data_IF_497318681881
#
_entry.id   IF_497318681881
#
_cell.length_a   1.000
_cell.length_b   1.000
_cell.length_c   1.000
_cell.angle_alpha   90.00
_cell.angle_beta   90.00
_cell.angle_gamma   90.00
#
_symmetry.space_group_name_H-M   'P 1'
#
loop_
_entity.id
_entity.type
_entity.pdbx_description
1 polymer ?
#
# COMPACT_ATOMS: atom_id res chain seq x y z
N UNK A 1 -2.95 -26.59 23.30
CA UNK A 1 -2.59 -24.89 23.02
C UNK A 1 -3.09 -24.38 21.87
N UNK A 2 -4.69 -24.15 22.25
CA UNK A 2 -5.75 -23.24 20.60
C UNK A 2 -4.89 -22.07 20.79
N UNK A 3 -4.94 -22.06 19.16
CA UNK A 3 -4.43 -20.87 18.30
C UNK A 3 -5.15 -19.87 18.52
N UNK A 4 -3.91 -19.31 19.04
CA UNK A 4 -4.48 -17.33 19.33
C UNK A 4 -5.08 -16.98 17.77
N UNK A 5 -6.75 -16.77 18.14
CA UNK A 5 -7.78 -16.16 16.87
C UNK A 5 -7.13 -14.83 16.51
N UNK A 6 -7.05 -14.88 14.97
CA UNK A 6 -7.33 -14.09 14.85
C UNK A 6 -7.25 -12.32 15.15
N UNK A 7 -5.96 -11.73 15.04
CA UNK A 7 -6.06 -10.43 15.24
C UNK A 7 -5.77 -9.74 14.18
N UNK A 8 -5.97 -8.48 14.01
CA UNK A 8 -6.12 -7.92 13.19
C UNK A 8 -4.79 -7.41 12.94
N UNK A 9 -3.83 -7.08 11.68
CA UNK A 9 -3.01 -6.83 11.47
C UNK A 9 -2.63 -5.62 11.86
N UNK A 10 -3.60 -4.76 11.36
CA UNK A 10 -4.02 -3.30 11.61
C UNK A 10 -3.75 -2.83 12.79
N UNK A 11 -4.40 -3.59 14.04
CA UNK A 11 -4.41 -3.13 15.47
C UNK A 11 -2.85 -3.48 15.77
N UNK A 12 -2.17 -4.54 15.21
CA UNK A 12 -0.87 -4.77 16.09
C UNK A 12 0.34 -3.64 15.30
N UNK A 13 -0.07 -3.12 14.27
CA UNK A 13 0.44 -1.82 13.57
C UNK A 13 0.62 -0.64 14.07
N UNK A 14 -0.85 -0.17 14.76
CA UNK A 14 -1.35 0.70 15.15
C UNK A 14 -0.29 1.53 15.96
N UNK A 15 0.00 1.07 17.02
CA UNK A 15 1.16 1.57 18.10
C UNK A 15 2.44 2.56 17.02
N UNK A 16 2.79 1.95 15.99
CA UNK A 16 4.10 2.24 15.57
C UNK A 16 3.83 3.22 14.97
N UNK A 17 2.49 3.97 14.47
CA UNK A 17 1.98 4.92 14.28
C UNK A 17 2.50 6.94 14.76
N UNK A 18 2.74 5.98 16.43
CA UNK A 18 3.18 6.91 17.37
C UNK A 18 4.61 7.57 17.01
N UNK A 19 5.51 6.76 16.27
CA UNK A 19 6.99 6.96 15.83
C UNK A 19 7.09 8.27 15.06
N UNK A 20 8.37 8.77 15.21
CA UNK A 20 8.59 10.12 14.39
C UNK A 20 9.47 9.56 13.18
N UNK A 21 10.18 8.90 13.72
CA UNK A 21 10.90 8.55 12.54
C UNK A 21 10.04 7.31 11.36
N UNK A 22 10.64 7.60 10.26
CA UNK A 22 9.75 7.12 9.28
C UNK A 22 10.35 5.60 9.14
N UNK A 23 11.73 5.73 8.87
CA UNK A 23 12.20 4.89 8.23
C UNK A 23 12.23 3.33 9.76
N UNK A 24 12.44 4.19 10.94
CA UNK A 24 11.77 2.84 12.02
C UNK A 24 10.48 2.51 11.79
N UNK A 25 9.50 3.19 11.57
CA UNK A 25 8.07 3.28 11.24
C UNK A 25 7.77 1.99 10.15
N UNK A 26 8.15 2.03 8.91
CA UNK A 26 8.05 1.69 8.09
C UNK A 26 8.96 0.16 8.35
N UNK A 27 9.67 0.09 8.90
CA UNK A 27 10.38 -1.12 8.92
C UNK A 27 9.75 -1.95 9.90
N UNK A 28 9.07 -1.33 10.91
CA UNK A 28 8.33 -1.78 11.90
C UNK A 28 7.01 -2.76 11.55
N UNK A 29 6.20 -1.74 10.55
CA UNK A 29 5.41 -2.29 9.71
C UNK A 29 5.35 -3.19 8.92
N UNK A 30 7.01 -3.44 8.16
CA UNK A 30 7.41 -4.17 7.12
C UNK A 30 7.88 -5.68 7.95
N UNK A 31 7.86 -5.80 8.93
CA UNK A 31 8.12 -7.02 9.92
C UNK A 31 7.17 -7.80 10.04
N UNK A 32 5.78 -7.09 9.86
CA UNK A 32 4.54 -7.91 9.92
C UNK A 32 4.32 -8.78 8.58
N UNK A 33 4.96 -8.36 7.37
CA UNK A 33 4.44 -9.23 6.29
C UNK A 33 5.51 -10.82 6.34
N UNK A 34 4.80 -11.61 6.03
CA UNK A 34 5.57 -12.92 5.98
C UNK A 34 5.81 -13.38 4.68
N UNK A 35 5.82 -12.56 3.62
CA UNK A 35 6.47 -13.25 2.39
C UNK A 35 6.94 -11.71 1.65
N UNK A 36 7.75 -11.88 0.61
CA UNK A 36 7.98 -10.66 -0.41
C UNK A 36 8.51 -11.35 -1.65
N UNK A 37 7.55 -10.77 -2.71
CA UNK A 37 7.32 -11.20 -4.08
C UNK A 37 8.01 -10.61 -5.02
N UNK A 38 9.21 -10.44 -5.46
CA UNK A 38 10.07 -9.78 -6.81
C UNK A 38 9.34 -9.69 -7.71
N UNK A 39 9.30 -8.54 -8.53
CA UNK A 39 8.44 -8.12 -9.53
C UNK A 39 10.24 -7.22 -10.65
N UNK A 40 9.05 -8.16 -11.87
CA UNK A 40 10.02 -7.76 -12.71
C UNK A 40 11.36 -7.49 -13.18
N UNK A 41 11.78 -9.31 -12.55
CA UNK A 41 13.21 -9.63 -12.75
C UNK A 41 13.31 -9.64 -13.93
N UNK A 42 12.49 -9.76 -15.23
CA UNK A 42 12.82 -10.18 -16.52
C UNK A 42 12.87 -8.72 -17.68
N UNK A 43 12.53 -8.14 -16.86
CA UNK A 43 12.55 -6.60 -17.80
C UNK A 43 13.55 -5.24 -17.62
N UNK A 44 13.92 -4.23 -18.63
CA UNK A 44 14.59 -3.56 -17.92
C UNK A 44 14.01 -2.21 -17.38
N UNK A 45 14.86 -1.57 -16.24
CA UNK A 45 14.24 -0.74 -15.66
C UNK A 45 13.99 0.60 -16.84
N UNK A 46 13.02 1.39 -16.32
CA UNK A 46 12.42 2.51 -17.10
C UNK A 46 12.00 2.24 -18.60
N UNK A 47 11.15 1.31 -18.35
CA UNK A 47 10.41 1.03 -19.96
C UNK A 47 9.21 0.49 -19.52
N UNK A 48 8.01 0.98 -20.13
CA UNK A 48 6.66 0.85 -20.20
C UNK A 48 6.34 -0.79 -20.35
N UNK A 49 7.30 -1.79 -20.99
CA UNK A 49 7.50 -2.83 -20.70
C UNK A 49 7.62 -3.83 -19.20
N UNK A 50 8.05 -2.82 -18.30
CA UNK A 50 8.29 -3.23 -17.10
C UNK A 50 7.35 -3.00 -16.49
N UNK A 51 6.75 -1.82 -16.33
CA UNK A 51 5.49 -1.25 -15.85
C UNK A 51 4.30 -2.11 -16.28
N UNK A 52 4.21 -2.79 -17.21
CA UNK A 52 3.21 -3.98 -17.93
C UNK A 52 3.14 -4.80 -16.92
N UNK A 53 4.34 -5.35 -17.03
CA UNK A 53 4.84 -6.65 -16.02
C UNK A 53 4.41 -6.85 -14.49
N UNK A 54 5.20 -5.57 -13.83
CA UNK A 54 5.20 -5.09 -12.72
C UNK A 54 3.86 -5.36 -12.33
N UNK A 55 2.73 -4.22 -13.06
CA UNK A 55 1.54 -3.70 -12.56
C UNK A 55 0.64 -5.09 -13.15
N UNK A 56 0.73 -6.08 -13.65
CA UNK A 56 0.26 -7.14 -13.94
C UNK A 56 0.22 -8.29 -12.83
N UNK A 57 1.97 -8.02 -12.00
CA UNK A 57 1.86 -8.84 -11.32
C UNK A 57 1.61 -8.29 -9.69
N UNK A 58 1.82 -7.25 -9.59
CA UNK A 58 1.34 -7.05 -8.21
C UNK A 58 -0.29 -7.19 -8.10
N UNK A 59 -1.17 -6.71 -8.99
CA UNK A 59 -2.87 -7.05 -9.38
C UNK A 59 -2.80 -8.72 -8.99
N UNK A 60 -2.17 -9.33 -9.63
CA UNK A 60 -2.56 -11.08 -9.49
C UNK A 60 -2.25 -11.42 -8.00
N UNK A 61 -1.15 -11.12 -7.65
CA UNK A 61 -0.32 -11.11 -5.58
C UNK A 61 -1.84 -10.49 -5.12
N UNK A 62 -2.39 -9.01 -5.86
CA UNK A 62 -3.35 -8.35 -4.66
C UNK A 62 -4.77 -9.09 -4.75
N UNK A 63 -5.06 -9.90 -5.86
CA UNK A 63 -6.25 -10.47 -5.96
C UNK A 63 -6.27 -11.54 -5.52
N UNK A 64 -5.12 -12.39 -5.26
CA UNK A 64 -4.94 -13.74 -4.22
C UNK A 64 -4.78 -13.07 -2.43
N UNK A 65 -4.48 -12.31 -2.37
CA UNK A 65 -4.95 -11.57 -1.17
C UNK A 65 -6.10 -11.40 -1.01
N UNK A 66 -6.55 -10.35 -1.30
CA UNK A 66 -8.21 -9.81 -1.59
C UNK A 66 -9.30 -10.66 -2.53
N UNK A 67 -9.44 -11.70 -2.33
CA UNK A 67 -10.51 -12.11 -3.43
C UNK A 67 -11.78 -11.87 -3.18
N UNK A 68 -12.43 -11.68 -1.67
CA UNK A 68 -13.92 -10.44 -1.68
C UNK A 68 -13.72 -9.54 -1.81
N UNK A 69 -13.83 -9.04 -2.58
CA UNK A 69 -14.99 -7.73 -3.10
C UNK A 69 -15.47 -6.56 -2.55
N UNK A 70 -16.04 -7.33 -1.41
CA UNK A 70 -17.06 -6.77 -0.68
C UNK A 70 -16.30 -6.68 0.81
N UNK A 71 -15.28 -6.90 0.82
CA UNK A 71 -14.17 -6.76 2.15
C UNK A 71 -13.81 -5.55 2.71
N UNK A 72 -14.67 -5.35 3.73
CA UNK A 72 -13.92 -3.94 4.76
C UNK A 72 -12.28 -4.17 4.90
N UNK A 73 -11.77 -3.07 4.26
CA UNK A 73 -10.15 -2.72 4.59
C UNK A 73 -10.06 -1.61 4.67
N UNK A 74 -8.50 -1.57 5.75
CA UNK A 74 -8.09 -0.05 6.01
C UNK A 74 -6.90 0.20 5.10
N UNK A 75 -7.02 1.25 4.98
CA UNK A 75 -6.19 1.93 3.76
C UNK A 75 -4.81 2.93 4.86
N UNK A 76 -3.85 2.38 4.68
CA UNK A 76 -2.85 3.25 5.73
C UNK A 76 -2.29 3.81 4.64
N UNK A 77 -1.37 4.92 4.22
CA UNK A 77 -1.16 5.85 3.55
C UNK A 77 0.01 6.98 4.35
N UNK A 78 0.67 6.80 4.10
CA UNK A 78 2.33 7.68 4.38
C UNK A 78 2.02 8.69 3.31
N UNK A 79 2.45 10.19 3.70
CA UNK A 79 2.01 11.18 2.56
C UNK A 79 3.03 12.13 3.21
N UNK A 80 3.69 12.32 1.84
CA UNK A 80 4.95 13.51 1.65
C UNK A 80 4.59 15.10 1.21
N UNK A 81 5.14 16.12 2.26
CA UNK A 81 4.81 17.28 1.58
C UNK A 81 4.73 17.55 -0.06
N UNK A 82 4.25 18.39 -0.33
CA UNK A 82 4.63 18.79 -1.86
C UNK A 82 5.50 19.91 -2.21
N UNK A 83 6.63 19.89 -2.99
CA UNK A 83 6.20 18.61 -4.58
C UNK A 83 7.28 17.86 -3.11
N UNK A 84 6.60 16.50 -4.19
CA UNK A 84 8.14 15.00 -3.37
C UNK A 84 8.76 15.28 -4.68
N UNK A 85 9.64 14.36 -4.31
CA UNK A 85 11.29 14.16 -5.35
C UNK A 85 10.65 13.59 -6.61
N UNK A 86 9.35 13.11 -7.02
CA UNK A 86 9.09 12.68 -8.23
C UNK A 86 7.63 13.60 -8.68
N UNK A 87 7.79 14.67 -8.00
CA UNK A 87 7.01 15.79 -8.64
C UNK A 87 5.56 15.05 -8.86
N UNK A 88 4.72 13.89 -8.38
CA UNK A 88 3.65 13.28 -8.59
C UNK A 88 3.02 14.32 -7.66
N UNK A 89 1.36 14.13 -7.83
CA UNK A 89 0.89 15.11 -7.05
C UNK A 89 -0.13 14.31 -6.08
N UNK A 90 -0.39 14.72 -4.22
CA UNK A 90 -0.67 13.92 -3.87
C UNK A 90 -2.46 13.63 -3.81
N UNK A 91 -2.77 14.37 -4.68
CA UNK A 91 -4.19 14.51 -4.51
C UNK A 91 -4.85 12.98 -5.67
N UNK A 92 -3.76 12.82 -6.62
CA UNK A 92 -4.52 11.39 -7.62
C UNK A 92 -4.63 10.47 -6.63
N UNK A 93 -4.19 9.93 -5.33
CA UNK A 93 -4.56 8.69 -4.64
C UNK A 93 -6.13 8.91 -4.50
N UNK A 94 -6.38 10.24 -3.90
CA UNK A 94 -7.99 10.42 -3.37
C UNK A 94 -8.40 10.26 -4.51
N UNK A 95 -8.41 10.55 -5.66
CA UNK A 95 -9.47 10.26 -6.98
C UNK A 95 -9.59 8.68 -7.53
N UNK A 96 -8.69 7.80 -6.88
CA UNK A 96 -8.76 6.36 -6.75
C UNK A 96 -9.45 5.76 -6.03
N UNK A 97 -10.25 6.22 -5.12
CA UNK A 97 -11.10 6.17 -3.76
C UNK A 97 -12.41 6.80 -3.68
N UNK A 98 -13.87 6.06 -3.92
CA UNK A 98 -14.88 6.44 -4.16
C UNK A 98 -14.77 7.17 -2.76
N UNK A 99 -15.89 6.29 -2.11
CA UNK A 99 -15.77 6.46 -0.47
C UNK A 99 -15.16 5.58 0.43
N UNK A 100 -14.85 6.80 1.56
CA UNK A 100 -14.16 6.06 2.61
C UNK A 100 -14.75 6.89 4.00
N UNK A 101 -14.20 6.06 4.85
CA UNK A 101 -14.43 6.76 6.76
C UNK A 101 -13.84 6.78 7.38
N UNK A 102 -14.04 7.07 8.82
CA UNK A 102 -13.32 6.91 9.51
C UNK A 102 -11.45 7.79 9.56
N UNK A 103 -11.77 9.22 8.46
CA UNK A 103 -10.09 9.23 8.72
C UNK A 103 -9.03 9.62 9.76
N UNK A 104 -8.66 8.92 10.49
CA UNK A 104 -7.65 9.40 11.29
C UNK A 104 -6.50 9.76 10.73
N UNK A 105 -6.55 11.28 10.74
CA UNK A 105 -4.59 11.78 9.94
C UNK A 105 -3.78 12.18 11.50
N UNK A 106 -2.48 11.71 11.33
CA UNK A 106 -1.88 11.68 12.42
C UNK A 106 -0.85 12.89 11.82
N UNK A 107 -0.71 13.80 12.03
CA UNK A 107 0.63 14.92 11.95
C UNK A 107 1.78 15.15 12.04
N UNK A 108 2.99 14.44 11.45
CA UNK A 108 4.20 14.31 11.39
C UNK A 108 4.89 15.57 10.87
N UNK A 109 6.61 15.99 11.43
CA UNK A 109 7.27 17.04 11.43
C UNK A 109 7.60 17.01 9.46
N UNK A 110 7.53 15.44 9.06
CA UNK A 110 8.09 15.30 7.88
C UNK A 110 7.09 14.37 6.77
N UNK A 111 6.16 14.07 7.26
CA UNK A 111 5.34 13.38 6.17
C UNK A 111 3.51 13.46 7.39
N UNK A 112 2.52 12.66 7.17
CA UNK A 112 1.60 12.70 7.34
C UNK A 112 1.02 11.48 7.12
N UNK A 113 0.07 10.71 8.23
CA UNK A 113 -0.81 9.13 7.50
C UNK A 113 -1.58 9.74 7.94
N UNK A 114 -2.69 9.07 7.31
CA UNK A 114 -3.86 8.83 7.09
C UNK A 114 -4.32 7.11 6.96
N UNK A 115 -5.29 7.19 7.83
CA UNK A 115 -5.85 5.79 7.52
C UNK A 115 -7.02 6.05 7.69
N UNK A 116 -7.70 5.55 6.51
CA UNK A 116 -8.78 5.38 5.68
C UNK A 116 -9.76 3.94 5.99
N UNK A 117 -10.64 3.58 6.35
CA UNK A 117 -11.80 2.42 6.57
C UNK A 117 -12.51 2.58 5.22
N UNK A 118 -12.42 1.79 4.36
CA UNK A 118 -13.43 1.47 3.02
C UNK A 118 -13.71 0.22 2.96
N UNK A 119 -14.42 0.03 1.77
CA UNK A 119 -14.63 -1.27 1.33
C UNK A 119 -13.92 -1.65 0.16
N UNK A 120 -13.28 -2.89 -0.25
CA UNK A 120 -12.31 -2.70 -1.30
C UNK A 120 -12.80 -2.46 -3.17
N UNK A 121 -14.26 -2.26 -3.10
CA UNK A 121 -14.72 -2.32 -4.28
C UNK A 121 -14.97 -0.47 -4.59
N UNK A 122 -15.17 0.10 -3.15
CA UNK A 122 -14.52 1.99 -3.14
C UNK A 122 -13.49 2.40 -3.61
N UNK A 123 -12.50 1.22 -3.87
CA UNK A 123 -11.27 1.46 -4.54
C UNK A 123 -10.93 1.09 -6.03
N UNK A 124 -10.25 1.53 -6.67
CA UNK A 124 -8.92 1.54 -7.76
C UNK A 124 -7.92 1.29 -7.57
N UNK A 125 -7.92 0.12 -6.83
CA UNK A 125 -6.16 -0.55 -6.80
C UNK A 125 -5.47 -1.08 -7.89
N UNK A 126 -6.23 -1.09 -8.89
CA UNK A 126 -5.29 -1.41 -10.31
C UNK A 126 -4.60 -0.11 -10.92
N UNK A 127 -5.30 0.94 -10.21
CA UNK A 127 -4.77 2.10 -10.77
C UNK A 127 -3.99 2.72 -10.04
N UNK A 128 -3.93 2.05 -8.35
CA UNK A 128 -3.10 2.73 -7.13
C UNK A 128 -1.40 1.64 -7.95
N UNK A 129 -1.70 0.61 -8.21
CA UNK A 129 -0.72 -0.10 -8.63
C UNK A 129 0.33 -0.05 -9.15
N UNK A 130 -0.63 0.69 -10.50
CA UNK A 130 -0.20 0.76 -11.70
C UNK A 130 0.74 2.13 -11.51
N UNK A 131 0.37 3.30 -10.67
CA UNK A 131 1.15 4.29 -10.27
C UNK A 131 1.98 4.47 -9.73
N UNK A 132 1.86 3.32 -8.44
CA UNK A 132 3.45 3.17 -7.95
C UNK A 132 4.18 2.76 -8.92
N UNK A 133 4.13 1.39 -9.88
CA UNK A 133 4.99 1.52 -10.70
C UNK A 133 5.42 2.19 -12.05
N UNK A 134 4.87 3.23 -11.79
CA UNK A 134 4.92 4.28 -13.17
C UNK A 134 6.34 5.61 -12.06
N UNK A 135 6.18 5.39 -10.86
CA UNK A 135 6.54 6.46 -10.12
C UNK A 135 8.28 7.06 -10.27
N UNK A 136 9.02 5.70 -9.94
CA UNK A 136 10.21 5.79 -9.86
C UNK A 136 11.02 5.36 -11.44
N UNK A 137 9.88 4.80 -12.10
CA UNK A 137 10.04 4.69 -13.62
C UNK A 137 10.08 6.59 -14.55
N UNK A 138 9.40 7.22 -13.64
CA UNK A 138 9.16 8.74 -14.70
C UNK A 138 7.68 8.74 -15.57
N UNK A 139 6.84 7.63 -15.62
CA UNK A 139 5.68 7.47 -15.91
C UNK A 139 4.80 8.16 -14.88
N UNK A 140 3.60 8.91 -16.23
CA UNK A 140 2.18 9.24 -15.36
C UNK A 140 1.30 7.93 -15.52
N UNK A 141 0.09 8.11 -14.03
CA UNK A 141 -0.15 8.68 -13.64
C UNK A 141 0.92 8.49 -12.33
N UNK A 142 1.46 9.09 -11.68
CA UNK A 142 2.75 8.77 -10.58
C UNK A 142 2.00 9.16 -9.41
N UNK A 143 2.64 8.51 -8.09
CA UNK A 143 2.30 8.12 -6.61
C UNK A 143 3.06 7.74 -6.11
N UNK A 144 3.44 9.02 -5.30
CA UNK A 144 4.97 9.03 -4.14
C UNK A 144 4.31 8.57 -2.60
N UNK A 145 3.10 8.49 -2.70
CA UNK A 145 2.92 7.97 -0.73
C UNK A 145 3.16 6.34 -0.52
N UNK A 146 3.79 6.09 0.09
CA UNK A 146 3.61 4.26 0.57
C UNK A 146 1.88 4.17 1.11
N UNK A 147 1.51 3.06 0.14
CA UNK A 147 0.98 3.21 0.57
C UNK A 147 0.23 0.86 1.25
N UNK A 148 -0.75 1.40 2.79
CA UNK A 148 -0.71 -0.57 2.84
C UNK A 148 -2.18 -0.70 2.69
N UNK A 149 -2.41 -1.68 2.14
CA UNK A 149 -3.79 -2.16 2.62
C UNK A 149 -4.01 -3.54 3.85
N UNK A 150 -4.46 -3.25 4.58
CA UNK A 150 -5.26 -4.08 5.61
C UNK A 150 -6.30 -4.57 5.67
N UNK A 151 -6.64 -5.75 6.01
CA UNK A 151 -8.00 -6.25 6.02
C UNK A 151 -8.41 -5.96 7.29
N UNK A 152 -10.00 -5.44 7.75
CA UNK A 152 -10.19 -4.95 8.82
C UNK A 152 -10.44 -6.49 9.60
N UNK A 153 -10.51 -7.72 9.02
CA UNK A 153 -11.30 -8.72 9.74
C UNK A 153 -9.54 -10.10 10.11
N UNK A 154 -8.66 -9.80 9.32
CA UNK A 154 -8.23 -10.97 9.18
C UNK A 154 -7.17 -10.48 9.35
N UNK A 155 -5.94 -11.49 9.16
CA UNK A 155 -4.41 -10.92 9.09
C UNK A 155 -3.71 -10.60 7.75
N UNK A 156 -4.47 -10.81 6.78
CA UNK A 156 -4.04 -10.16 5.12
C UNK A 156 -4.07 -9.09 4.86
N UNK A 157 -2.93 -8.66 4.68
CA UNK A 157 -1.96 -7.73 3.84
C UNK A 157 -1.36 -7.42 2.75
N UNK A 158 -1.27 -6.10 2.42
CA UNK A 158 -0.64 -6.04 1.19
C UNK A 158 0.33 -4.66 1.29
N UNK A 159 1.28 -5.13 0.30
CA UNK A 159 2.06 -3.09 0.23
C UNK A 159 3.08 -3.28 -0.90
N UNK A 160 3.04 -2.25 -1.71
CA UNK A 160 4.01 -2.20 -2.77
C UNK A 160 5.00 -1.56 -3.01
N UNK A 161 6.27 -2.22 -2.48
CA UNK A 161 7.46 -1.42 -2.62
C UNK A 161 7.64 -1.36 -4.06
N UNK A 162 7.45 0.04 -5.19
CA UNK A 162 7.79 0.82 -6.49
C UNK A 162 7.46 -0.21 -7.23
N UNK A 163 8.42 -0.14 -7.94
CA UNK A 163 8.19 -1.37 -9.40
C UNK A 163 9.06 -2.76 -8.67
N UNK A 164 9.75 -2.94 -7.88
CA UNK A 164 10.51 -4.02 -7.24
C UNK A 164 10.22 -4.82 -6.23
N UNK A 165 9.20 -4.82 -5.50
CA UNK A 165 8.35 -6.49 -4.69
C UNK A 165 7.20 -5.65 -4.27
N UNK A 166 6.41 -6.41 -4.14
CA UNK A 166 4.92 -6.60 -3.23
C UNK A 166 5.32 -7.23 -1.77
N UNK A 167 4.90 -6.90 -0.61
CA UNK A 167 4.86 -7.71 0.64
C UNK A 167 3.71 -7.84 0.92
N UNK A 168 3.46 -9.25 0.89
CA UNK A 168 2.18 -10.13 1.98
C UNK A 168 1.71 -10.37 2.89
N UNK A 169 0.70 -10.32 3.69
CA UNK A 169 0.63 -11.27 4.75
C UNK A 169 -0.85 -12.31 4.69
N UNK A 170 -0.98 -13.59 4.99
CA UNK A 170 -1.73 -13.80 5.16
C UNK A 170 -2.35 -14.57 3.52
N UNK A 171 -1.32 -15.54 2.87
CA UNK A 171 -1.98 -16.46 1.79
C UNK A 171 -1.72 -17.89 2.43
#
# INVERSE_FOLDING_TARGET
MPLKENEMLIKEINPYFELEDISILIRNINNHFDKIYELGESSENGTEKRIEIVTKQSIELFEKVFEDKDENIVLAIFEFPDPNPFQASNSYLYTQIKEFSNIRKIEKKEFNIHILDLKLKDINYKNILNSIANTEMGFEPALSQIIYFFSNVSPKAFGMLDDRSCKINGI
#
